data_IF_611638147058
#
_entry.id   IF_611638147058
#
_cell.length_a   1.000
_cell.length_b   1.000
_cell.length_c   1.000
_cell.angle_alpha   90.00
_cell.angle_beta   90.00
_cell.angle_gamma   90.00
#
_symmetry.space_group_name_H-M   'P 1'
#
loop_
_entity.id
_entity.type
_entity.pdbx_description
1 polymer ?
#
# COMPACT_ATOMS: atom_id res chain seq x y z
N UNK A 1 -20.02 6.06 9.64
CA UNK A 1 -18.33 5.98 9.13
C UNK A 1 -18.48 4.50 9.77
N UNK A 2 -18.08 3.63 8.89
CA UNK A 2 -17.75 2.10 8.56
C UNK A 2 -16.85 1.69 9.54
N UNK A 3 -17.07 0.79 10.80
CA UNK A 3 -16.52 0.11 11.39
C UNK A 3 -15.88 -1.11 11.19
N UNK A 4 -14.53 -0.82 10.89
CA UNK A 4 -13.16 -1.53 10.64
C UNK A 4 -13.03 -2.62 12.12
N UNK A 5 -12.98 -3.99 11.68
CA UNK A 5 -12.83 -5.01 12.72
C UNK A 5 -11.74 -5.99 12.25
N UNK A 6 -11.10 -6.52 12.59
CA UNK A 6 -10.28 -7.93 12.43
C UNK A 6 -10.91 -9.17 12.84
N UNK A 7 -10.92 -10.20 12.05
CA UNK A 7 -11.92 -11.32 12.14
C UNK A 7 -10.03 -12.03 12.02
N UNK A 8 -9.15 -12.68 13.27
CA UNK A 8 -8.28 -13.01 13.44
C UNK A 8 -7.04 -12.29 12.36
N UNK A 9 -6.06 -12.26 11.75
CA UNK A 9 -5.11 -11.92 11.04
C UNK A 9 -5.28 -11.62 9.65
N UNK A 10 -6.30 -12.49 9.08
CA UNK A 10 -5.86 -12.23 7.69
C UNK A 10 -7.62 -12.08 6.97
N UNK A 11 -8.54 -11.77 7.53
CA UNK A 11 -9.83 -11.09 7.37
C UNK A 11 -10.22 -9.97 7.90
N UNK A 12 -10.39 -9.00 7.30
CA UNK A 12 -11.26 -8.04 7.71
C UNK A 12 -12.34 -7.56 7.27
N UNK A 13 -13.46 -7.46 8.38
CA UNK A 13 -14.94 -7.37 8.78
C UNK A 13 -14.97 -5.75 8.70
N UNK A 14 -15.72 -5.08 7.74
CA UNK A 14 -16.25 -4.12 7.80
C UNK A 14 -17.69 -3.59 8.39
N UNK A 15 -18.40 -3.31 9.60
CA UNK A 15 -19.69 -3.02 9.45
C UNK A 15 -19.92 -1.68 8.72
N UNK A 16 -21.28 -1.38 8.12
CA UNK A 16 -21.80 -0.44 7.62
C UNK A 16 -23.23 -0.04 7.95
N UNK A 17 -23.32 1.09 7.88
CA UNK A 17 -24.83 1.18 8.61
C UNK A 17 -25.12 2.83 7.25
N UNK A 18 -25.31 1.97 5.86
CA UNK A 18 -25.26 3.02 4.92
C UNK A 18 -23.99 3.77 4.25
N UNK A 19 -23.31 3.74 4.68
CA UNK A 19 -22.09 4.24 4.70
C UNK A 19 -20.97 3.48 3.30
N UNK A 20 -19.81 4.28 2.77
CA UNK A 20 -19.20 3.20 1.85
C UNK A 20 -17.52 2.97 2.85
N UNK A 21 -17.20 2.11 1.88
CA UNK A 21 -15.70 1.82 1.66
C UNK A 21 -15.47 1.41 0.26
N UNK A 22 -13.91 1.73 0.06
CA UNK A 22 -13.20 1.71 -0.78
C UNK A 22 -12.05 0.53 -0.68
N UNK A 23 -12.82 -0.31 -1.53
CA UNK A 23 -11.54 -1.95 -1.54
C UNK A 23 -11.20 -2.51 -2.49
N UNK A 24 -9.90 -3.70 -2.85
CA UNK A 24 -9.55 -4.17 -3.44
C UNK A 24 -10.32 -4.36 -4.25
N UNK A 25 -10.42 -4.55 -5.77
CA UNK A 25 -11.25 -5.21 -6.39
C UNK A 25 -10.66 -6.60 -6.18
N UNK A 26 -12.09 -7.45 -6.21
CA UNK A 26 -11.99 -9.14 -5.68
C UNK A 26 -11.39 -9.66 -4.85
N UNK A 27 -11.48 -8.16 -3.69
CA UNK A 27 -11.03 -8.92 -2.19
C UNK A 27 -12.20 -8.88 -1.21
N UNK A 28 -13.08 -9.06 -1.44
CA UNK A 28 -14.77 -9.61 -1.21
C UNK A 28 -14.40 -10.91 -0.78
N UNK A 29 -15.09 -11.86 -0.04
CA UNK A 29 -15.12 -12.72 0.49
C UNK A 29 -16.66 -13.21 0.97
N UNK A 30 -17.04 -12.63 1.45
CA UNK A 30 -18.44 -12.76 1.88
C UNK A 30 -19.03 -11.17 2.72
N UNK A 31 -20.36 -11.53 2.19
CA UNK A 31 -21.39 -10.00 3.05
C UNK A 31 -22.42 -10.58 3.65
N UNK A 32 -22.93 -9.59 4.66
CA UNK A 32 -24.12 -9.87 5.29
C UNK A 32 -25.38 -8.52 5.15
N UNK A 33 -26.31 -8.45 4.93
CA UNK A 33 -27.13 -7.63 4.48
C UNK A 33 -27.08 -7.13 3.68
N UNK A 34 -27.31 -5.27 2.94
CA UNK A 34 -27.54 -5.37 1.86
C UNK A 34 -26.32 -4.58 1.38
N UNK A 35 -25.79 -5.01 0.42
CA UNK A 35 -24.72 -4.34 -0.30
C UNK A 35 -24.64 -4.21 -1.65
N UNK A 36 -24.30 -3.11 -2.30
CA UNK A 36 -23.87 -2.83 -3.59
C UNK A 36 -22.19 -2.51 -3.77
N UNK A 37 -22.24 -3.00 -5.03
CA UNK A 37 -20.87 -2.86 -5.42
C UNK A 37 -20.34 -2.28 -6.27
N UNK A 38 -19.50 -1.26 -6.72
CA UNK A 38 -19.14 -0.62 -7.91
C UNK A 38 -17.53 -0.70 -7.97
N UNK A 39 -17.46 -1.44 -9.33
CA UNK A 39 -15.59 -1.45 -9.79
C UNK A 39 -15.75 0.32 -9.85
N UNK A 40 -14.44 0.35 -9.77
CA UNK A 40 -13.72 1.86 -9.81
C UNK A 40 -12.91 1.88 -10.92
N UNK A 41 -13.61 1.70 -12.20
CA UNK A 41 -13.03 2.45 -13.00
C UNK A 41 -12.74 2.94 -13.68
N UNK A 42 -11.61 3.65 -12.97
CA UNK A 42 -10.81 5.27 -13.08
C UNK A 42 -11.74 5.62 -12.03
N UNK A 43 -10.16 6.16 -10.97
CA UNK A 43 -10.87 6.91 -9.52
C UNK A 43 -11.15 8.19 -10.12
N UNK A 44 -12.26 8.69 -8.97
CA UNK A 44 -12.46 9.86 -9.31
C UNK A 44 -12.95 11.06 -10.58
N UNK A 45 -12.27 10.70 -11.21
CA UNK A 45 -12.12 11.51 -12.41
C UNK A 45 -11.96 11.47 -14.15
N UNK A 46 -13.47 10.54 -13.96
CA UNK A 46 -13.17 10.00 -15.83
C UNK A 46 -12.54 9.81 -16.29
N UNK A 47 -12.26 9.64 -17.77
CA UNK A 47 -11.68 9.43 -18.60
C UNK A 47 -10.01 9.87 -18.24
N UNK A 48 -9.81 10.76 -17.65
CA UNK A 48 -8.57 11.40 -17.08
C UNK A 48 -7.66 10.64 -15.90
N UNK A 49 -8.37 9.53 -15.20
CA UNK A 49 -8.37 9.36 -14.29
C UNK A 49 -7.78 7.91 -14.50
N UNK A 50 -8.10 7.39 -15.56
CA UNK A 50 -8.29 5.98 -16.44
C UNK A 50 -6.75 6.40 -17.31
N UNK A 51 -6.55 7.43 -18.42
CA UNK A 51 -5.24 7.69 -19.05
C UNK A 51 -4.15 7.42 -17.72
N UNK A 52 -4.05 8.55 -16.54
CA UNK A 52 -2.91 8.88 -15.71
C UNK A 52 -2.62 7.11 -15.17
N UNK A 53 -3.61 6.23 -14.97
CA UNK A 53 -3.17 4.83 -14.79
C UNK A 53 -2.15 4.49 -15.63
N UNK A 54 -2.92 4.24 -17.61
CA UNK A 54 -2.37 3.17 -18.40
C UNK A 54 -0.81 4.11 -18.66
N UNK A 55 -0.77 5.39 -18.19
CA UNK A 55 0.46 5.76 -18.82
C UNK A 55 1.22 5.43 -17.23
N UNK A 56 0.86 5.29 -15.94
CA UNK A 56 1.76 5.14 -14.83
C UNK A 56 2.10 3.19 -14.83
N UNK A 57 1.30 2.61 -15.19
CA UNK A 57 1.07 1.24 -15.65
C UNK A 57 0.49 0.51 -14.18
N UNK A 58 -0.38 1.13 -13.56
CA UNK A 58 -0.68 0.68 -11.84
C UNK A 58 -2.05 -0.26 -12.25
N UNK A 59 -1.78 -1.13 -11.93
CA UNK A 59 -2.92 -1.89 -12.03
C UNK A 59 -4.11 -2.06 -10.65
N UNK A 60 -3.62 -1.06 -9.80
CA UNK A 60 -4.58 -2.00 -8.61
C UNK A 60 -5.73 -1.33 -8.92
N UNK A 61 -6.92 -2.04 -9.64
CA UNK A 61 -8.59 -1.65 -9.35
C UNK A 61 -9.02 -1.43 -7.91
N UNK A 62 -9.77 -1.11 -7.70
CA UNK A 62 -10.15 -0.40 -6.56
C UNK A 62 -12.04 -0.70 -6.79
N UNK A 63 -13.02 -1.21 -5.97
CA UNK A 63 -14.29 -0.89 -6.07
C UNK A 63 -14.93 -0.25 -4.69
N UNK A 64 -15.86 0.28 -4.84
CA UNK A 64 -16.71 0.88 -4.02
C UNK A 64 -17.65 -0.11 -3.61
N UNK A 65 -17.62 -0.33 -1.95
CA UNK A 65 -18.73 -1.11 -1.87
C UNK A 65 -19.59 -0.14 -0.92
N UNK A 66 -20.75 -0.01 -0.73
CA UNK A 66 -21.67 0.67 -0.57
C UNK A 66 -23.01 -0.17 0.56
N UNK A 67 -23.43 0.29 1.89
CA UNK A 67 -25.04 -0.69 1.81
C UNK A 67 -24.80 -0.62 3.64
N UNK A 68 -25.68 -1.62 4.10
CA UNK A 68 -26.25 -1.80 5.61
C UNK A 68 -25.49 -3.19 5.86
N UNK A 69 -24.97 -3.83 7.02
CA UNK A 69 -24.63 -4.73 6.89
C UNK A 69 -22.93 -4.88 7.23
N UNK A 70 -22.78 -6.20 7.18
CA UNK A 70 -20.53 -6.43 7.19
C UNK A 70 -20.40 -7.06 5.82
N UNK A 71 -19.68 -6.22 5.47
CA UNK A 71 -18.55 -6.66 3.91
C UNK A 71 -17.69 -7.42 4.77
N UNK A 72 -17.24 -8.66 4.24
CA UNK A 72 -15.81 -9.78 4.76
C UNK A 72 -14.83 -9.21 3.72
N UNK A 73 -13.58 -9.07 3.96
CA UNK A 73 -12.80 -8.89 2.56
C UNK A 73 -11.00 -9.68 3.06
N UNK A 74 -10.68 -10.10 2.20
CA UNK A 74 -9.38 -11.04 2.35
C UNK A 74 -8.71 -10.87 1.27
N UNK A 75 -7.58 -10.92 0.99
CA UNK A 75 -6.21 -11.30 -0.15
C UNK A 75 -5.79 -12.29 0.04
N UNK A 76 -5.45 -13.36 -0.77
CA UNK A 76 -4.42 -14.69 -0.43
C UNK A 76 -3.93 -14.96 0.92
N UNK A 77 -4.72 -14.91 1.74
CA UNK A 77 -4.47 -14.84 2.94
C UNK A 77 -3.40 -14.22 3.72
N UNK A 78 -3.12 -12.90 3.03
CA UNK A 78 -1.92 -11.92 3.25
C UNK A 78 -2.39 -11.49 4.94
N UNK A 79 -1.52 -10.91 5.66
CA UNK A 79 -1.82 -10.17 7.08
C UNK A 79 -2.26 -8.97 7.09
N UNK A 80 -3.15 -8.85 7.95
CA UNK A 80 -3.84 -6.97 7.73
C UNK A 80 -3.59 -6.63 8.78
N UNK A 81 -3.07 -4.96 8.76
CA UNK A 81 -2.79 -4.06 9.63
C UNK A 81 -4.14 -3.41 9.44
N UNK A 82 -4.44 -2.40 10.47
CA UNK A 82 -5.53 -1.35 10.66
C UNK A 82 -4.49 -0.05 11.04
N UNK A 83 -4.59 0.95 10.15
CA UNK A 83 -3.70 2.22 10.31
C UNK A 83 -5.25 3.08 10.17
N UNK A 84 -4.91 3.91 11.45
CA UNK A 84 -6.09 4.60 11.63
C UNK A 84 -5.33 6.52 11.46
N UNK A 85 -5.97 7.23 10.59
CA UNK A 85 -5.58 8.49 9.98
C UNK A 85 -6.25 9.57 10.84
N UNK A 86 -5.10 10.74 11.42
CA UNK A 86 -5.82 11.62 12.35
C UNK A 86 -5.86 13.23 11.23
N UNK A 87 -5.95 13.08 10.00
CA UNK A 87 -5.63 14.21 9.84
C UNK A 87 -3.99 13.80 8.63
N UNK A 88 -3.58 12.78 8.64
CA UNK A 88 -2.28 12.67 7.95
C UNK A 88 -2.88 11.83 6.52
N UNK A 89 -1.46 11.90 6.58
CA UNK A 89 -1.19 11.10 5.09
C UNK A 89 -0.71 9.79 4.85
N UNK A 90 -0.95 8.34 4.48
CA UNK A 90 -0.27 7.38 4.62
C UNK A 90 -0.23 7.26 3.08
N UNK A 91 1.41 6.80 2.50
CA UNK A 91 1.97 6.74 1.79
C UNK A 91 1.90 4.74 1.81
N UNK A 92 0.94 4.01 0.89
CA UNK A 92 1.34 2.35 0.66
C UNK A 92 1.42 2.40 -0.85
N UNK A 93 2.50 1.37 -1.26
CA UNK A 93 2.35 0.33 -2.43
C UNK A 93 1.10 -0.53 -2.60
N UNK A 94 0.72 0.13 -3.77
CA UNK A 94 -0.63 0.38 -4.69
C UNK A 94 -1.41 -1.30 -4.31
N UNK A 95 -0.32 -2.28 -4.27
CA UNK A 95 -1.07 -3.72 -4.35
C UNK A 95 -1.01 -4.21 -3.03
N UNK A 96 -0.73 -3.20 -1.71
CA UNK A 96 -0.83 -3.84 -0.45
C UNK A 96 -2.33 -2.81 0.13
N UNK A 97 -3.06 -2.12 -0.10
CA UNK A 97 -3.59 -1.40 -0.05
C UNK A 97 -5.31 -2.53 -0.37
N UNK A 98 -5.90 -2.83 1.07
CA UNK A 98 -6.73 -4.13 1.14
C UNK A 98 -8.28 -2.73 1.04
N UNK A 99 -8.21 -1.93 1.67
CA UNK A 99 -9.70 -0.91 2.26
C UNK A 99 -9.36 0.13 2.63
N UNK A 100 -9.82 0.75 2.45
CA UNK A 100 -9.56 2.74 2.97
C UNK A 100 -11.35 2.71 3.07
N UNK A 101 -11.83 3.68 4.01
CA UNK A 101 -13.31 4.71 4.65
C UNK A 101 -13.24 5.91 3.34
N UNK A 102 -14.66 5.57 3.05
CA UNK A 102 -14.86 7.02 2.19
C UNK A 102 -14.59 7.77 2.10
N UNK A 103 -14.64 8.53 3.41
CA UNK A 103 -13.50 9.52 4.11
C UNK A 103 -12.27 10.05 3.27
N UNK A 104 -11.78 8.64 3.44
CA UNK A 104 -10.33 8.94 3.11
C UNK A 104 -9.86 9.58 1.50
N UNK A 105 -9.13 10.36 0.76
CA UNK A 105 -8.91 10.31 0.05
C UNK A 105 -7.61 9.77 -0.85
N UNK A 106 -7.83 9.01 -1.69
CA UNK A 106 -6.90 7.98 -2.56
C UNK A 106 -6.43 8.73 -3.54
N UNK A 107 -4.94 8.71 -4.21
CA UNK A 107 -4.47 9.31 -5.21
C UNK A 107 -3.70 7.99 -5.10
N UNK A 108 -2.97 8.36 -6.89
CA UNK A 108 -1.85 7.69 -7.03
C UNK A 108 -0.56 8.61 -7.45
N UNK A 109 0.73 8.38 -6.67
CA UNK A 109 1.50 9.17 -7.03
C UNK A 109 2.33 7.61 -7.82
N UNK A 110 3.13 8.28 -8.30
CA UNK A 110 4.49 7.32 -9.45
C UNK A 110 5.81 7.91 -8.19
N UNK A 111 6.60 6.90 -7.77
CA UNK A 111 7.33 7.11 -6.82
C UNK A 111 8.43 6.06 -7.37
N UNK A 112 9.16 6.79 -8.70
CA UNK A 112 10.76 6.24 -8.98
C UNK A 112 10.86 7.27 -10.20
N UNK A 113 12.62 6.53 -10.73
CA UNK A 113 13.63 7.15 -10.71
C UNK A 113 13.20 7.90 -12.29
N UNK A 114 13.43 9.51 -12.19
CA UNK A 114 13.11 9.95 -13.28
C UNK A 114 14.22 9.36 -14.73
N UNK A 115 13.95 9.03 -15.83
CA UNK A 115 14.64 8.23 -16.81
C UNK A 115 15.19 7.06 -16.90
N UNK A 116 14.20 6.09 -16.28
CA UNK A 116 14.68 4.10 -16.73
C UNK A 116 12.97 4.02 -17.66
N UNK A 117 13.58 3.79 -19.00
CA UNK A 117 12.60 2.87 -19.53
C UNK A 117 11.40 1.62 -19.18
N UNK A 118 12.48 1.24 -18.04
CA UNK A 118 11.91 0.18 -17.43
C UNK A 118 11.19 0.19 -16.70
N UNK A 119 9.63 -0.55 -16.67
CA UNK A 119 8.61 0.10 -15.80
C UNK A 119 8.66 -0.24 -14.28
N UNK A 120 9.59 0.20 -13.55
CA UNK A 120 10.03 -0.85 -12.15
C UNK A 120 10.07 0.57 -11.25
N UNK A 121 8.82 1.14 -10.89
CA UNK A 121 8.52 2.05 -9.73
C UNK A 121 8.01 1.69 -8.78
N UNK A 122 8.03 2.14 -7.66
CA UNK A 122 7.49 1.91 -6.50
C UNK A 122 5.92 2.06 -7.01
N UNK A 123 5.09 1.81 -7.07
CA UNK A 123 3.50 2.29 -7.46
C UNK A 123 3.14 2.88 -5.73
N UNK A 124 2.77 4.11 -5.79
CA UNK A 124 2.52 4.49 -4.34
C UNK A 124 1.51 4.78 -4.51
N UNK A 125 0.20 4.07 -3.37
CA UNK A 125 -1.20 5.00 -2.92
C UNK A 125 -0.82 5.93 -1.98
N UNK A 126 -1.31 6.89 -2.44
CA UNK A 126 -1.57 8.04 -1.29
C UNK A 126 -2.73 7.62 -0.84
N UNK A 127 -3.15 7.92 0.98
CA UNK A 127 -4.59 7.39 1.74
C UNK A 127 -4.39 8.97 2.55
N UNK A 128 -5.32 9.67 2.46
CA UNK A 128 -4.99 10.95 3.27
C UNK A 128 -6.43 11.35 3.51
N UNK A 129 -6.49 12.18 5.15
CA UNK A 129 -7.70 12.47 5.56
C UNK A 129 -7.78 11.56 7.31
N UNK A 130 -9.16 11.91 7.60
CA UNK A 130 -9.23 10.88 8.71
C UNK A 130 -10.17 9.92 8.68
N UNK A 131 -9.73 8.88 8.68
CA UNK A 131 -10.68 7.57 9.21
C UNK A 131 -9.93 6.29 9.24
N UNK A 132 -10.00 4.99 8.98
CA UNK A 132 -8.99 3.63 8.58
C UNK A 132 -8.40 3.38 7.22
N UNK A 133 -7.64 2.81 7.27
CA UNK A 133 -7.17 2.32 6.03
C UNK A 133 -6.69 0.56 6.82
N UNK A 134 -6.92 -0.51 5.86
CA UNK A 134 -6.48 -1.27 6.23
C UNK A 134 -5.12 -1.64 4.94
N UNK A 135 -4.09 -2.17 5.33
CA UNK A 135 -2.87 -2.74 4.42
C UNK A 135 -2.63 -4.05 4.51
N UNK A 136 -2.12 -4.64 3.73
CA UNK A 136 -1.34 -5.71 3.49
C UNK A 136 -0.37 -6.45 3.82
N UNK A 137 0.27 -6.98 4.25
CA UNK A 137 1.77 -7.38 4.46
C UNK A 137 1.76 -9.17 4.25
N UNK A 138 2.82 -9.99 3.09
CA UNK A 138 2.86 -10.87 3.18
C UNK A 138 3.83 -11.62 4.66
N UNK A 139 3.12 -11.95 5.74
CA UNK A 139 3.29 -12.16 7.10
C UNK A 139 2.99 -11.12 8.11
N UNK A 140 3.54 -10.74 9.52
CA UNK A 140 3.68 -9.63 10.62
C UNK A 140 4.42 -8.33 9.65
N UNK A 141 3.28 -7.48 9.70
CA UNK A 141 4.30 -6.36 9.65
C UNK A 141 4.81 -6.14 10.45
N UNK A 142 5.91 -5.13 10.58
CA UNK A 142 7.17 -4.62 11.22
C UNK A 142 6.93 -3.41 11.11
N UNK A 143 6.81 -2.55 12.45
CA UNK A 143 6.21 -1.04 12.46
C UNK A 143 7.75 -0.35 12.66
N UNK A 144 8.54 0.13 12.23
CA UNK A 144 10.18 0.67 12.50
C UNK A 144 9.40 2.65 12.32
N UNK A 145 10.29 3.09 13.75
CA UNK A 145 10.01 4.66 13.88
C UNK A 145 11.50 5.16 12.98
N UNK A 146 11.25 6.07 12.54
CA UNK A 146 12.31 6.95 11.83
C UNK A 146 12.44 8.40 12.56
N UNK A 147 13.34 8.60 12.83
CA UNK A 147 14.01 9.94 13.88
C UNK A 147 14.89 10.64 12.98
N UNK A 148 15.16 11.94 13.26
CA UNK A 148 16.37 12.86 12.60
C UNK A 148 17.41 12.09 12.65
N UNK A 149 17.71 11.42 14.02
CA UNK A 149 19.00 10.49 14.83
C UNK A 149 19.29 9.28 14.19
N UNK A 150 18.30 8.74 14.00
CA UNK A 150 17.79 7.08 13.14
C UNK A 150 17.40 6.93 12.01
N UNK A 151 17.44 7.36 10.76
CA UNK A 151 17.29 7.00 9.90
C UNK A 151 17.59 5.56 9.58
N UNK A 152 16.46 4.96 8.26
CA UNK A 152 15.68 3.84 8.00
C UNK A 152 16.46 3.50 6.59
N UNK A 153 17.19 2.37 6.36
CA UNK A 153 17.08 1.49 5.23
C UNK A 153 16.29 0.89 5.21
N UNK A 154 15.57 1.02 4.07
CA UNK A 154 14.62 -0.48 3.51
C UNK A 154 15.28 -0.88 2.26
N UNK A 155 15.20 -2.66 2.03
CA UNK A 155 14.63 -3.02 1.16
C UNK A 155 14.01 -2.83 0.68
N UNK A 156 13.97 -2.55 -1.21
CA UNK A 156 12.19 -2.05 -1.89
C UNK A 156 11.72 -3.04 -2.39
N UNK A 157 11.99 -4.54 -2.02
CA UNK A 157 10.76 -5.49 -1.87
C UNK A 157 10.48 -6.19 -0.75
N UNK A 158 10.70 -5.42 -0.14
CA UNK A 158 10.02 -5.26 1.37
C UNK A 158 8.81 -4.58 1.98
N UNK A 159 9.19 -3.63 1.50
CA UNK A 159 8.86 -2.08 1.84
C UNK A 159 7.13 -2.13 1.47
N UNK A 160 6.15 -1.70 2.71
CA UNK A 160 4.60 -1.62 2.36
C UNK A 160 4.45 -0.27 2.44
N UNK A 161 4.35 0.30 3.60
CA UNK A 161 3.91 1.97 3.77
C UNK A 161 4.79 2.67 4.99
N UNK A 162 5.00 4.18 4.60
CA UNK A 162 5.32 4.36 5.60
C UNK A 162 3.95 5.90 5.28
N UNK A 163 4.22 6.81 7.15
CA UNK A 163 3.64 7.93 7.71
C UNK A 163 4.38 8.14 8.19
N UNK A 164 3.87 10.28 8.32
CA UNK A 164 4.67 11.30 9.15
C UNK A 164 5.52 11.92 7.77
N UNK A 165 6.14 12.98 8.50
CA UNK A 165 7.41 14.01 7.67
C UNK A 165 8.85 13.34 7.23
N UNK A 166 8.37 12.22 6.35
CA UNK A 166 9.54 11.72 5.66
C UNK A 166 10.43 11.77 4.56
N UNK A 167 11.32 11.78 3.87
CA UNK A 167 11.75 12.02 2.46
C UNK A 167 12.47 10.69 2.22
N UNK A 168 12.34 10.45 0.69
CA UNK A 168 12.43 9.10 0.43
C UNK A 168 13.38 8.98 -0.47
N UNK A 169 14.35 9.05 0.11
CA UNK A 169 16.11 8.93 -1.18
C UNK A 169 16.31 7.25 -1.60
N UNK A 170 16.34 7.29 -3.03
CA UNK A 170 17.19 5.86 -3.42
C UNK A 170 18.48 6.08 -3.74
N UNK A 171 18.94 4.66 -2.53
CA UNK A 171 20.30 4.62 -2.83
C UNK A 171 20.52 3.63 -3.93
N UNK A 172 21.76 3.93 -4.77
CA UNK A 172 22.34 2.48 -5.53
C UNK A 172 23.23 2.01 -4.52
N UNK A 173 23.36 0.69 -4.29
CA UNK A 173 24.58 0.25 -3.48
C UNK A 173 26.01 -0.02 -4.22
N UNK A 174 26.45 1.29 -4.73
CA UNK A 174 28.23 0.83 -4.95
C UNK A 174 29.06 0.08 -4.62
N UNK A 175 28.56 0.27 -3.23
CA UNK A 175 29.22 -0.44 -2.29
C UNK A 175 29.01 -1.50 -1.04
N UNK A 176 28.88 -2.46 -2.20
CA UNK A 176 28.99 -3.78 -1.91
C UNK A 176 29.95 -4.67 -2.64
N UNK A 177 31.08 -4.48 -2.41
CA UNK A 177 32.00 -4.87 -3.45
C UNK A 177 32.58 -5.78 -2.83
N UNK A 178 31.87 -7.03 -1.76
CA UNK A 178 32.95 -7.91 -1.67
C UNK A 178 32.06 -9.12 -0.65
N UNK A 179 31.77 -10.26 -0.62
CA UNK A 179 31.48 -10.93 -0.30
C UNK A 179 29.61 -11.12 -0.20
N UNK A 180 29.00 -12.28 -0.76
CA UNK A 180 29.58 -13.82 -1.25
C UNK A 180 28.88 -14.14 -2.59
N UNK A 181 29.98 -14.77 -3.37
CA UNK A 181 29.20 -15.87 -4.29
C UNK A 181 27.83 -15.87 -5.37
N UNK A 182 28.24 -15.31 -6.55
CA UNK A 182 26.65 -16.05 -7.99
C UNK A 182 25.81 -14.80 -7.54
N UNK A 183 26.12 -14.03 -8.17
CA UNK A 183 24.57 -13.23 -8.34
C UNK A 183 24.50 -11.70 -8.81
N UNK A 184 25.67 -11.24 -8.88
CA UNK A 184 25.59 -9.76 -8.28
C UNK A 184 24.51 -8.96 -8.82
N UNK A 185 23.40 -8.61 -8.97
CA UNK A 185 22.19 -7.58 -8.89
C UNK A 185 22.95 -6.32 -8.59
N UNK A 186 22.66 -4.89 -8.80
CA UNK A 186 22.94 -3.72 -7.98
C UNK A 186 21.84 -3.74 -6.75
N UNK A 187 22.36 -3.51 -5.33
CA UNK A 187 21.23 -3.66 -4.44
C UNK A 187 20.88 -2.09 -4.05
N UNK A 188 19.87 -1.70 -4.53
CA UNK A 188 19.34 -0.47 -4.26
C UNK A 188 18.24 -0.43 -2.56
N UNK A 189 18.62 0.45 -2.17
CA UNK A 189 17.81 0.60 -0.97
C UNK A 189 17.04 2.05 -0.76
N UNK A 190 15.70 1.72 -0.05
CA UNK A 190 14.88 3.12 0.11
C UNK A 190 15.75 3.81 1.51
N UNK A 191 16.27 4.59 1.61
CA UNK A 191 16.92 5.18 2.93
C UNK A 191 15.46 6.63 3.00
N UNK A 192 15.16 6.30 4.14
CA UNK A 192 14.01 7.62 4.60
C UNK A 192 14.21 8.43 5.94
N UNK A 193 14.75 9.53 5.67
CA UNK A 193 14.93 10.83 6.69
C UNK A 193 14.10 11.64 6.93
N UNK A 194 13.86 11.79 8.52
CA UNK A 194 12.61 12.87 9.02
C UNK A 194 12.05 11.98 10.34
N UNK A 195 10.83 12.61 10.47
CA UNK A 195 9.94 11.72 11.52
C UNK A 195 9.12 11.27 11.42
N UNK A 196 8.71 9.92 11.40
CA UNK A 196 7.33 9.04 11.03
C UNK A 196 7.62 7.65 11.14
N UNK A 197 6.77 6.71 10.24
CA UNK A 197 6.84 5.55 10.78
C UNK A 197 6.94 4.70 9.45
N UNK A 198 7.59 3.69 9.26
CA UNK A 198 7.90 2.75 8.11
C UNK A 198 7.58 1.32 8.47
N UNK A 199 6.46 0.86 7.31
CA UNK A 199 5.72 -0.38 7.44
C UNK A 199 6.22 -1.45 6.53
N UNK A 200 6.93 -2.89 6.99
CA UNK A 200 8.22 -3.51 6.67
C UNK A 200 7.33 -4.77 6.33
N UNK A 201 7.25 -5.63 5.04
CA UNK A 201 6.88 -7.11 5.13
C UNK A 201 8.03 -7.98 5.45
N UNK A 202 7.89 -9.19 6.22
CA UNK A 202 9.35 -9.88 6.59
C UNK A 202 9.36 -11.33 5.37
N UNK A 203 9.05 -10.69 4.26
CA UNK A 203 8.89 -11.22 3.41
C UNK A 203 9.50 -9.84 1.72
N UNK A 204 10.56 -11.00 1.04
CA UNK A 204 11.05 -9.92 -0.32
C UNK A 204 10.21 -10.08 -1.01
N UNK A 205 9.75 -9.08 -2.52
CA UNK A 205 9.35 -9.41 -3.92
C UNK A 205 10.49 -9.35 -4.20
N UNK A 206 10.53 -9.97 -5.26
CA UNK A 206 11.41 -9.73 -6.63
C UNK A 206 11.10 -7.92 -7.05
N UNK A 207 12.42 -7.48 -6.97
CA UNK A 207 12.52 -6.27 -7.88
C UNK A 207 13.79 -6.02 -8.35
N UNK A 208 13.88 -5.40 -9.40
CA UNK A 208 14.89 -5.29 -10.60
C UNK A 208 16.01 -5.02 -9.66
N UNK A 209 16.90 -6.05 -9.74
CA UNK A 209 17.91 -6.34 -8.82
C UNK A 209 18.41 -7.59 -8.39
N UNK A 210 17.55 -8.49 -7.80
CA UNK A 210 17.60 -9.73 -8.14
C UNK A 210 16.35 -10.64 -8.05
N UNK A 211 16.25 -12.20 -8.39
CA UNK A 211 16.79 -12.90 -8.44
C UNK A 211 17.81 -13.37 -9.42
N UNK A 212 19.11 -13.60 -9.32
CA UNK A 212 19.92 -14.68 -10.41
C UNK A 212 19.09 -16.43 -10.26
#
# INVERSE_FOLDING_TARGET
MATFRLQGSKVLAVDMTGDAVKAKNGSMVAYDGQMAFKKMSGGGEGLRGMVTRRLTGEQMELMEVKGQGTCYFADRASEINLVSLHGDKLYVESSNLLCADSTLRTGTSFTGLRGGATGTGLFTTTVEGSGQAAIMSDGPAVVLRVTPQYPLSVDPGAYIAHQGNLQQNFQSGVTFRTLMGEGGGEAFQIRFEGDGLVYVQPSERNTVGGDV
#
